data_IF_900128088550
#
_entry.id   IF_900128088550
#
_cell.length_a   1.000
_cell.length_b   1.000
_cell.length_c   1.000
_cell.angle_alpha   90.00
_cell.angle_beta   90.00
_cell.angle_gamma   90.00
#
_symmetry.space_group_name_H-M   'P 1'
#
loop_
_entity.id
_entity.type
_entity.pdbx_description
1 polymer ?
#
# COMPACT_ATOMS: atom_id res chain seq x y z
N UNK A 1 18.72 -8.09 0.44
CA UNK A 1 19.19 -8.76 1.26
C UNK A 1 18.97 -10.37 1.87
N UNK A 2 19.90 -10.77 2.35
CA UNK A 2 19.20 -12.34 2.54
C UNK A 2 18.56 -12.27 3.58
N UNK A 3 17.50 -13.34 3.95
CA UNK A 3 16.54 -13.55 4.99
C UNK A 3 17.33 -13.89 6.52
N UNK A 4 17.02 -13.12 7.29
CA UNK A 4 17.60 -13.56 8.70
C UNK A 4 16.65 -14.93 9.17
N UNK A 5 17.40 -15.83 9.37
CA UNK A 5 16.33 -17.23 9.62
C UNK A 5 16.06 -17.20 11.43
N UNK A 6 17.13 -16.65 11.96
CA UNK A 6 17.18 -16.45 13.60
C UNK A 6 15.69 -15.18 13.45
N UNK A 7 15.99 -13.89 13.09
CA UNK A 7 15.18 -13.06 13.69
C UNK A 7 13.30 -13.55 13.16
N UNK A 8 13.25 -14.75 11.96
CA UNK A 8 12.20 -15.25 11.20
C UNK A 8 11.65 -16.21 12.41
N UNK A 9 12.69 -16.99 13.20
CA UNK A 9 12.29 -17.63 14.02
C UNK A 9 11.92 -17.30 15.16
N UNK A 10 12.95 -16.11 15.58
CA UNK A 10 12.22 -15.30 16.96
C UNK A 10 10.59 -14.90 16.97
N UNK A 11 10.33 -14.52 15.83
CA UNK A 11 9.07 -13.70 15.35
C UNK A 11 7.93 -14.97 15.49
N UNK A 12 8.31 -15.88 14.79
CA UNK A 12 7.48 -16.83 15.01
C UNK A 12 7.04 -17.56 16.48
N UNK A 13 8.11 -17.66 17.49
CA UNK A 13 7.92 -18.06 18.70
C UNK A 13 6.91 -16.62 19.38
N UNK A 14 7.32 -15.27 19.29
CA UNK A 14 6.77 -14.17 19.76
C UNK A 14 5.55 -14.06 19.60
N UNK A 15 4.83 -15.03 18.31
CA UNK A 15 3.24 -14.96 17.71
C UNK A 15 2.67 -16.57 18.14
N UNK A 16 3.18 -17.43 18.59
CA UNK A 16 3.44 -18.69 19.75
C UNK A 16 2.92 -19.43 18.06
N UNK A 17 3.77 -19.65 16.79
CA UNK A 17 3.48 -19.93 15.81
C UNK A 17 4.40 -21.57 15.80
N UNK A 18 4.46 -22.35 15.53
CA UNK A 18 5.14 -23.42 15.24
C UNK A 18 6.04 -23.68 13.73
N UNK A 19 5.61 -22.18 12.79
CA UNK A 19 6.26 -22.45 11.92
C UNK A 19 5.89 -21.29 10.51
N UNK A 20 6.28 -21.05 9.63
CA UNK A 20 6.22 -20.11 8.64
C UNK A 20 5.74 -21.29 7.51
N UNK A 21 5.49 -21.93 6.56
CA UNK A 21 5.61 -22.25 5.41
C UNK A 21 5.12 -21.44 4.07
N UNK A 22 6.52 -21.15 3.55
CA UNK A 22 5.76 -20.64 2.38
C UNK A 22 6.03 -21.88 0.92
N UNK A 23 4.79 -21.16 0.17
CA UNK A 23 4.42 -22.21 -0.81
C UNK A 23 4.53 -20.85 -2.60
N UNK A 24 4.88 -21.56 -3.20
CA UNK A 24 4.66 -20.95 -4.61
C UNK A 24 4.51 -22.10 -5.45
N UNK A 25 3.31 -21.96 -7.02
CA UNK A 25 3.38 -22.48 -7.56
C UNK A 25 2.98 -21.37 -8.84
N UNK A 26 4.23 -21.31 -9.96
CA UNK A 26 3.95 -20.96 -11.09
C UNK A 26 4.12 -18.98 -10.80
N UNK A 27 4.91 -18.67 -9.58
CA UNK A 27 4.66 -17.52 -9.33
C UNK A 27 4.08 -16.43 -9.05
N UNK A 28 2.53 -17.61 -8.30
CA UNK A 28 1.31 -16.72 -7.46
C UNK A 28 1.95 -16.45 -6.36
N UNK A 29 2.96 -16.59 -5.92
CA UNK A 29 2.86 -15.99 -4.56
C UNK A 29 4.16 -14.69 -4.08
N UNK A 30 4.24 -13.52 -5.01
CA UNK A 30 5.20 -12.57 -4.80
C UNK A 30 5.88 -12.28 -3.68
N UNK A 31 4.79 -12.59 -2.42
CA UNK A 31 5.11 -12.05 -1.25
C UNK A 31 5.87 -12.96 -0.44
N UNK A 32 6.18 -13.93 -0.81
CA UNK A 32 6.98 -14.97 -0.90
C UNK A 32 8.58 -14.88 -1.34
N UNK A 33 8.65 -14.62 -2.78
CA UNK A 33 9.53 -14.29 -3.47
C UNK A 33 10.48 -12.78 -3.06
N UNK A 34 9.78 -12.67 -2.49
CA UNK A 34 10.38 -10.85 -1.95
C UNK A 34 11.01 -11.14 -0.54
N UNK A 35 10.00 -11.39 0.11
CA UNK A 35 10.31 -11.87 1.72
C UNK A 35 11.39 -12.94 1.85
N UNK A 36 11.96 -14.05 0.90
CA UNK A 36 12.99 -14.88 0.50
C UNK A 36 14.07 -14.50 0.02
N UNK A 37 13.87 -13.49 -0.45
CA UNK A 37 14.92 -12.70 -1.80
C UNK A 37 15.14 -14.04 -2.72
N UNK A 38 14.33 -14.42 -3.31
CA UNK A 38 14.74 -15.07 -4.69
C UNK A 38 14.71 -14.61 -5.75
N UNK A 39 15.57 -15.00 -6.26
CA UNK A 39 16.29 -14.45 -7.51
C UNK A 39 15.02 -14.75 -9.14
N UNK A 40 14.68 -13.40 -9.54
CA UNK A 40 13.55 -13.96 -10.93
C UNK A 40 13.91 -15.12 -11.76
N UNK A 41 13.04 -15.70 -12.21
CA UNK A 41 13.19 -16.99 -13.19
C UNK A 41 12.20 -17.99 -13.10
N UNK A 42 11.99 -18.78 -14.29
CA UNK A 42 10.44 -19.77 -14.37
C UNK A 42 10.72 -20.51 -13.24
N UNK A 43 9.64 -20.74 -12.38
CA UNK A 43 9.38 -21.86 -11.74
C UNK A 43 8.04 -22.66 -11.93
N UNK A 44 7.82 -23.83 -12.32
CA UNK A 44 6.67 -24.13 -13.43
C UNK A 44 6.10 -25.14 -12.02
N UNK A 45 6.82 -25.87 -10.88
CA UNK A 45 6.93 -26.73 -10.23
C UNK A 45 6.41 -26.50 -8.89
N UNK A 46 5.46 -26.87 -7.63
CA UNK A 46 5.09 -26.39 -6.49
C UNK A 46 6.77 -26.76 -5.92
N UNK A 47 6.61 -25.81 -4.62
CA UNK A 47 7.79 -25.52 -4.41
C UNK A 47 7.24 -25.35 -2.61
N UNK A 48 8.14 -25.59 -1.42
CA UNK A 48 7.42 -25.49 -0.27
C UNK A 48 8.44 -25.09 0.56
N UNK A 49 8.92 -24.32 1.46
CA UNK A 49 9.74 -23.68 2.54
C UNK A 49 9.58 -23.50 3.78
N UNK A 50 9.82 -24.88 4.45
CA UNK A 50 9.00 -24.68 5.93
C UNK A 50 10.54 -23.50 7.03
N UNK A 51 9.85 -22.54 7.82
CA UNK A 51 10.98 -22.08 9.02
C UNK A 51 10.72 -22.41 9.82
N UNK A 52 10.49 -23.67 10.95
CA UNK A 52 10.44 -23.87 11.72
C UNK A 52 10.81 -22.86 12.70
N UNK A 53 9.78 -22.41 14.07
CA UNK A 53 9.97 -21.85 14.98
C UNK A 53 11.37 -21.97 15.91
N UNK A 54 11.65 -23.29 16.08
CA UNK A 54 12.89 -23.85 16.49
C UNK A 54 13.50 -25.19 15.47
N UNK A 55 14.55 -24.93 15.28
CA UNK A 55 15.53 -25.97 14.34
C UNK A 55 16.02 -25.38 13.11
N UNK A 56 15.92 -26.47 12.04
CA UNK A 56 16.80 -25.89 10.87
C UNK A 56 15.41 -26.23 9.90
N UNK A 57 15.26 -25.12 8.88
CA UNK A 57 14.60 -24.93 7.44
C UNK A 57 14.71 -25.97 6.89
N UNK A 58 13.22 -25.56 6.36
CA UNK A 58 13.53 -27.18 5.46
C UNK A 58 12.98 -26.88 4.38
N UNK A 59 13.43 -27.79 3.16
CA UNK A 59 12.75 -27.36 1.78
C UNK A 59 12.30 -28.65 0.67
N UNK A 60 10.99 -28.57 0.59
CA UNK A 60 10.38 -29.29 -0.56
C UNK A 60 10.13 -28.99 -1.85
N UNK A 61 11.14 -29.15 -2.97
CA UNK A 61 11.52 -28.77 -4.53
C UNK A 61 11.09 -30.35 -4.92
N UNK A 62 10.53 -29.70 -6.67
CA UNK A 62 10.40 -30.73 -7.80
C UNK A 62 12.21 -31.64 -8.03
N UNK A 63 11.75 -32.19 -8.23
CA UNK A 63 13.66 -32.80 -9.24
C UNK A 63 13.72 -32.24 -10.30
N UNK A 64 12.50 -32.05 -11.02
CA UNK A 64 13.08 -30.87 -12.06
C UNK A 64 13.64 -29.78 -12.11
N UNK A 65 13.17 -29.14 -10.83
CA UNK A 65 13.55 -27.57 -10.66
C UNK A 65 14.02 -27.64 -8.91
N UNK A 66 14.95 -28.80 -9.27
CA UNK A 66 16.05 -29.15 -7.86
C UNK A 66 16.31 -27.69 -7.00
N UNK A 67 16.58 -26.69 -8.28
CA UNK A 67 17.31 -25.23 -7.58
C UNK A 67 16.47 -24.54 -6.79
N UNK A 68 15.09 -24.56 -7.23
CA UNK A 68 13.92 -23.20 -6.77
C UNK A 68 14.81 -22.92 -5.68
N UNK A 69 14.99 -23.21 -4.76
CA UNK A 69 15.14 -22.69 -3.15
C UNK A 69 16.61 -22.81 -3.14
N UNK A 70 17.57 -22.55 -3.99
CA UNK A 70 18.80 -23.06 -3.61
C UNK A 70 19.57 -21.74 -2.96
N UNK A 71 19.03 -20.66 -2.96
CA UNK A 71 19.34 -19.07 -2.39
C UNK A 71 18.89 -19.12 -1.09
N UNK A 72 18.33 -20.18 -0.36
CA UNK A 72 17.86 -19.76 0.68
C UNK A 72 18.32 -20.81 1.84
N UNK A 73 18.23 -21.49 2.73
CA UNK A 73 19.60 -21.99 3.96
C UNK A 73 18.28 -23.28 4.11
N UNK A 74 18.60 -24.31 4.43
CA UNK A 74 18.07 -25.62 4.74
C UNK A 74 18.20 -26.58 4.49
N UNK A 75 17.34 -27.68 5.04
CA UNK A 75 17.13 -29.26 4.69
C UNK A 75 16.61 -29.58 2.93
N UNK A 76 16.92 -30.47 2.23
CA UNK A 76 16.53 -30.56 0.99
C UNK A 76 15.68 -31.60 0.80
N UNK A 77 14.29 -32.01 0.54
CA UNK A 77 13.65 -32.71 0.52
C UNK A 77 13.58 -32.98 -1.13
N UNK A 78 13.31 -33.65 -1.92
CA UNK A 78 13.13 -33.78 -3.33
C UNK A 78 11.15 -34.62 -3.66
N UNK A 79 10.51 -34.43 -4.67
CA UNK A 79 9.57 -35.24 -5.01
C UNK A 79 9.23 -34.88 -6.48
N UNK A 80 9.06 -36.29 -7.22
CA UNK A 80 8.45 -35.96 -8.54
C UNK A 80 6.70 -36.74 -8.89
N UNK A 81 6.51 -37.49 -7.79
CA UNK A 81 5.04 -38.33 -8.06
C UNK A 81 4.13 -37.48 -6.61
N UNK A 82 2.94 -37.16 -6.97
CA UNK A 82 2.28 -36.53 -6.23
C UNK A 82 1.84 -37.11 -4.79
N UNK A 83 2.03 -38.74 -4.47
CA UNK A 83 2.11 -39.49 -3.31
C UNK A 83 3.34 -38.81 -2.34
N UNK A 84 4.51 -38.90 -3.37
CA UNK A 84 5.67 -38.11 -2.50
C UNK A 84 5.71 -37.08 -2.47
N UNK A 85 5.11 -36.19 -2.91
CA UNK A 85 5.09 -34.61 -2.11
C UNK A 85 4.02 -34.77 -1.14
N UNK A 86 2.81 -35.54 -0.91
CA UNK A 86 1.76 -35.55 0.05
C UNK A 86 2.99 -36.07 1.56
N UNK A 87 3.71 -37.57 0.88
CA UNK A 87 4.71 -38.13 2.24
C UNK A 87 5.61 -37.19 2.67
N UNK A 88 6.20 -36.19 1.99
CA UNK A 88 7.34 -35.55 2.33
C UNK A 88 6.67 -34.20 2.42
N UNK A 89 5.92 -33.69 2.20
CA UNK A 89 5.47 -32.68 2.81
C UNK A 89 4.88 -32.97 4.42
N UNK A 90 4.32 -33.81 4.80
CA UNK A 90 3.85 -34.53 5.99
C UNK A 90 5.41 -34.56 6.97
N UNK A 91 6.16 -34.90 6.46
CA UNK A 91 7.86 -34.97 6.89
C UNK A 91 8.06 -33.47 7.38
N UNK A 92 8.09 -32.90 6.52
CA UNK A 92 9.01 -31.69 6.10
C UNK A 92 7.94 -30.85 7.47
N UNK A 93 6.88 -31.07 7.81
CA UNK A 93 5.77 -30.24 9.10
C UNK A 93 5.88 -30.80 10.15
N UNK A 94 6.34 -32.04 10.45
CA UNK A 94 6.64 -32.78 11.24
C UNK A 94 5.29 -33.18 12.45
N UNK A 95 5.68 -32.48 13.70
CA UNK A 95 4.92 -32.43 14.19
C UNK A 95 4.26 -31.03 14.25
N UNK A 96 4.35 -30.19 13.74
CA UNK A 96 4.14 -28.46 14.07
C UNK A 96 2.46 -28.77 13.79
N UNK A 97 1.64 -27.56 14.55
CA UNK A 97 0.28 -27.83 14.82
C UNK A 97 -0.23 -26.82 14.21
N UNK A 98 0.67 -25.21 14.58
CA UNK A 98 0.01 -23.84 14.14
C UNK A 98 1.05 -23.25 13.25
N UNK A 99 0.77 -23.14 12.05
CA UNK A 99 1.38 -23.01 10.74
C UNK A 99 0.64 -21.55 9.95
N UNK A 100 1.65 -21.14 10.11
CA UNK A 100 1.51 -19.55 9.40
C UNK A 100 1.39 -19.69 7.77
N UNK A 101 0.93 -19.11 7.21
CA UNK A 101 0.63 -19.43 5.37
C UNK A 101 0.20 -18.26 4.80
N UNK A 102 0.69 -17.31 3.57
CA UNK A 102 -0.02 -16.50 2.92
C UNK A 102 -1.83 -17.01 2.63
N UNK A 103 -2.39 -16.93 3.70
CA UNK A 103 -4.00 -17.66 3.93
C UNK A 103 -4.37 -16.13 4.93
N UNK A 104 -5.70 -15.93 3.95
CA UNK A 104 -6.35 -14.85 4.32
C UNK A 104 -7.97 -16.42 4.58
N UNK A 105 -8.19 -15.99 6.26
CA UNK A 105 -9.39 -16.69 6.39
C UNK A 105 -10.28 -15.83 6.09
N UNK A 106 -11.79 -16.34 5.43
CA UNK A 106 -12.92 -16.06 5.29
C UNK A 106 -12.41 -15.01 3.53
N UNK A 107 -11.28 -14.61 3.16
CA UNK A 107 -10.70 -13.39 2.42
C UNK A 107 -10.77 -12.61 3.41
N UNK A 108 -10.69 -11.95 4.47
CA UNK A 108 -10.79 -11.04 5.05
C UNK A 108 -9.50 -9.69 5.04
N UNK A 109 -8.70 -10.36 5.22
CA UNK A 109 -7.72 -9.23 4.13
C UNK A 109 -6.93 -9.85 2.55
N UNK A 110 -7.59 -9.82 1.64
CA UNK A 110 -7.08 -10.32 0.28
C UNK A 110 -5.85 -10.60 0.18
N UNK A 111 -5.22 -9.20 0.25
CA UNK A 111 -3.72 -8.64 -0.03
C UNK A 111 -2.72 -10.02 0.41
N UNK A 112 -3.17 -10.63 1.51
CA UNK A 112 -2.27 -11.41 1.68
C UNK A 112 -2.87 -12.77 1.51
N UNK A 113 -3.68 -13.24 0.33
CA UNK A 113 -4.67 -14.10 0.22
C UNK A 113 -3.60 -14.97 -1.22
N UNK A 114 -2.59 -15.65 -1.10
CA UNK A 114 -1.59 -15.62 -2.11
C UNK A 114 -2.09 -17.93 -1.97
N UNK A 115 -2.13 -18.27 -1.28
CA UNK A 115 -2.37 -19.86 -0.98
C UNK A 115 -3.69 -20.01 -1.92
N UNK A 116 -3.88 -21.06 -2.44
CA UNK A 116 -4.89 -21.60 -3.02
C UNK A 116 -5.59 -22.56 -2.01
N UNK A 117 -7.16 -22.89 -1.90
CA UNK A 117 -7.86 -23.15 -0.85
C UNK A 117 -7.35 -24.63 -0.71
N UNK A 118 -7.03 -25.60 -2.31
CA UNK A 118 -6.79 -27.03 -2.31
C UNK A 118 -5.15 -27.07 -1.34
N UNK A 119 -4.53 -26.22 -1.67
CA UNK A 119 -3.08 -26.39 -0.70
C UNK A 119 -2.88 -26.15 0.67
N UNK A 120 -4.11 -24.93 1.04
CA UNK A 120 -4.31 -25.29 2.80
C UNK A 120 -5.21 -26.76 3.30
N UNK A 121 -6.50 -27.46 2.43
CA UNK A 121 -6.72 -28.10 3.18
C UNK A 121 -5.67 -29.48 2.90
N UNK A 122 -4.78 -29.47 1.33
CA UNK A 122 -3.45 -30.50 1.81
C UNK A 122 -2.28 -30.11 3.31
N UNK A 123 -2.63 -29.06 3.67
CA UNK A 123 -1.47 -28.73 4.84
C UNK A 123 -2.13 -29.09 6.36
N UNK A 124 -3.71 -28.69 6.18
CA UNK A 124 -4.88 -29.51 6.68
C UNK A 124 -4.54 -30.63 7.38
N UNK A 125 -4.58 -31.71 6.37
CA UNK A 125 -4.68 -32.89 6.32
C UNK A 125 -3.55 -33.81 7.11
N UNK A 126 -2.42 -32.81 7.05
CA UNK A 126 -1.06 -33.63 8.02
C UNK A 126 -1.35 -33.12 9.63
N UNK A 127 -2.98 -32.62 9.56
CA UNK A 127 -3.23 -32.68 10.94
C UNK A 127 -2.75 -31.12 11.67
N UNK A 128 -2.09 -30.10 10.87
CA UNK A 128 -1.80 -28.89 11.36
C UNK A 128 -2.73 -27.61 10.99
N UNK A 129 -3.08 -26.78 12.20
CA UNK A 129 -3.79 -25.87 12.04
C UNK A 129 -3.07 -24.56 11.04
N UNK A 130 -3.92 -24.13 10.08
CA UNK A 130 -3.31 -22.91 8.95
C UNK A 130 -3.89 -21.73 9.38
N UNK A 131 -3.09 -21.03 9.82
CA UNK A 131 -2.92 -19.62 10.31
C UNK A 131 -2.64 -17.98 9.13
N UNK A 132 -3.38 -17.19 9.47
CA UNK A 132 -2.64 -16.38 8.84
C UNK A 132 -1.18 -15.80 9.08
N UNK A 133 -0.15 -15.78 7.77
CA UNK A 133 0.68 -14.65 8.18
C UNK A 133 0.46 -13.26 7.85
N UNK A 134 -0.35 -12.85 7.75
CA UNK A 134 -0.49 -10.97 7.99
C UNK A 134 0.58 -10.34 8.96
N UNK A 135 0.65 -10.71 9.50
CA UNK A 135 1.75 -10.08 11.33
C UNK A 135 2.72 -9.71 10.53
N UNK A 136 3.24 -11.12 10.25
CA UNK A 136 4.48 -11.62 9.82
C UNK A 136 4.71 -10.78 8.72
N UNK A 137 4.32 -11.00 7.34
CA UNK A 137 4.24 -10.25 6.06
C UNK A 137 4.43 -8.79 6.29
N UNK A 138 3.46 -7.98 7.38
CA UNK A 138 3.42 -6.72 7.22
C UNK A 138 5.03 -6.38 7.98
N UNK A 139 5.87 -7.13 8.92
CA UNK A 139 6.95 -7.22 9.67
C UNK A 139 7.68 -7.27 8.73
N UNK A 140 7.97 -7.98 7.53
CA UNK A 140 8.56 -8.22 6.28
C UNK A 140 8.67 -7.48 4.88
N UNK A 141 7.59 -6.57 5.14
CA UNK A 141 7.61 -6.07 3.66
C UNK A 141 7.21 -5.23 3.96
N UNK A 142 6.39 -4.24 4.80
CA UNK A 142 6.00 -3.10 5.50
C UNK A 142 6.77 -1.81 5.97
N UNK A 143 8.00 -2.87 6.94
CA UNK A 143 9.07 -2.07 8.00
C UNK A 143 10.09 -1.41 6.26
N UNK A 144 9.70 -0.15 6.77
CA UNK A 144 11.14 0.39 5.84
C UNK A 144 12.56 0.62 6.74
N UNK A 145 13.58 0.36 5.94
CA UNK A 145 15.20 0.73 6.72
C UNK A 145 14.80 2.37 6.70
N UNK A 146 16.42 2.74 7.20
CA UNK A 146 16.75 4.31 7.21
C UNK A 146 16.40 5.07 5.55
N UNK A 147 17.43 4.63 4.72
CA UNK A 147 17.69 4.53 3.17
C UNK A 147 16.41 4.20 2.50
N UNK A 148 15.56 3.45 3.12
CA UNK A 148 13.88 3.69 2.48
C UNK A 148 12.85 4.71 3.11
N UNK A 149 13.16 5.18 4.25
CA UNK A 149 12.51 6.82 4.67
C UNK A 149 13.09 7.78 4.06
N UNK A 150 14.76 7.64 3.51
CA UNK A 150 15.33 8.90 3.47
C UNK A 150 14.72 8.67 1.81
N UNK A 151 14.63 7.98 0.95
CA UNK A 151 14.28 7.77 -0.21
C UNK A 151 12.67 8.37 -0.17
N UNK A 152 11.79 7.81 0.53
CA UNK A 152 10.58 8.37 0.79
C UNK A 152 10.68 10.04 0.95
N UNK A 153 11.51 10.49 1.64
CA UNK A 153 11.66 11.88 2.31
C UNK A 153 12.06 13.27 1.05
N UNK A 154 12.92 12.23 0.12
CA UNK A 154 13.51 12.62 -1.42
C UNK A 154 12.62 13.21 -2.23
N UNK A 155 11.58 11.61 -2.17
CA UNK A 155 11.14 11.63 -3.41
C UNK A 155 9.94 12.75 -3.18
N UNK A 156 9.42 12.76 -1.70
CA UNK A 156 8.06 13.63 -1.33
C UNK A 156 8.58 15.15 -1.86
N UNK A 157 9.57 15.54 -1.43
CA UNK A 157 10.64 17.01 -1.92
C UNK A 157 10.12 17.37 -2.97
N UNK A 158 10.56 16.74 -4.19
CA UNK A 158 10.65 16.59 -5.72
C UNK A 158 8.77 16.45 -5.96
N UNK A 159 8.47 15.66 -5.34
CA UNK A 159 6.89 15.77 -5.32
C UNK A 159 5.54 17.00 -5.14
N UNK A 160 6.26 17.44 -4.20
CA UNK A 160 5.35 18.50 -3.74
C UNK A 160 5.81 19.66 -4.34
N UNK A 161 7.21 19.88 -4.91
CA UNK A 161 7.11 21.01 -5.82
C UNK A 161 6.75 20.90 -7.46
N UNK A 162 6.92 19.49 -7.46
CA UNK A 162 6.05 19.38 -8.82
C UNK A 162 4.37 19.69 -8.73
N UNK A 163 3.95 19.27 -8.01
CA UNK A 163 2.29 19.79 -7.40
C UNK A 163 1.68 20.97 -7.63
N UNK A 164 2.89 21.52 -6.78
CA UNK A 164 3.07 23.91 -7.00
C UNK A 164 2.82 23.96 -8.41
N UNK A 165 3.89 23.18 -8.97
CA UNK A 165 4.62 23.48 -10.49
C UNK A 165 3.36 23.31 -11.53
N UNK A 166 3.04 22.10 -11.11
CA UNK A 166 1.61 21.72 -12.23
C UNK A 166 0.40 22.75 -11.60
N UNK A 167 -0.05 23.10 -10.41
CA UNK A 167 -0.84 24.44 -10.24
C UNK A 167 -0.58 25.63 -11.02
N UNK A 168 0.74 25.51 -10.60
CA UNK A 168 0.87 27.21 -11.84
C UNK A 168 1.28 26.79 -13.11
N UNK A 169 1.48 25.70 -13.85
CA UNK A 169 1.33 25.62 -14.73
C UNK A 169 -0.15 25.75 -15.56
N UNK A 170 -1.36 24.75 -15.18
CA UNK A 170 -2.60 25.21 -15.33
C UNK A 170 -2.76 26.60 -15.07
N UNK A 171 -3.21 26.87 -13.53
CA UNK A 171 -2.92 28.74 -14.03
C UNK A 171 -2.97 29.38 -15.09
N UNK A 172 -1.11 29.76 -15.38
CA UNK A 172 -0.77 30.21 -16.44
C UNK A 172 -0.84 29.94 -17.60
N UNK A 173 -1.42 28.63 -18.16
CA UNK A 173 -2.50 28.10 -19.38
C UNK A 173 -3.42 29.01 -19.53
N UNK A 174 -4.33 28.82 -18.38
CA UNK A 174 -5.86 29.30 -18.50
C UNK A 174 -5.57 30.99 -18.76
N UNK A 175 -4.78 31.55 -18.08
CA UNK A 175 -4.39 33.16 -18.85
C UNK A 175 -4.38 33.25 -19.58
N UNK A 176 -3.50 32.74 -20.37
CA UNK A 176 -2.87 33.24 -21.56
C UNK A 176 -4.18 32.40 -22.81
N UNK A 177 -4.82 31.38 -22.47
CA UNK A 177 -6.25 31.03 -23.01
C UNK A 177 -5.64 30.10 -24.31
N UNK A 178 -4.15 29.50 -23.38
CA UNK A 178 -4.02 28.21 -24.16
C UNK A 178 -4.11 26.96 -23.88
N UNK A 179 -5.22 26.23 -24.76
CA UNK A 179 -5.70 24.64 -24.53
C UNK A 179 -4.64 24.08 -23.28
N UNK A 180 -4.93 23.51 -22.56
CA UNK A 180 -4.67 22.36 -21.48
C UNK A 180 -5.75 21.13 -21.10
N UNK A 181 -5.18 20.31 -21.43
CA UNK A 181 -6.53 19.22 -20.89
C UNK A 181 -5.87 18.51 -19.99
N UNK A 182 -6.52 18.02 -18.87
CA UNK A 182 -5.74 16.67 -17.60
C UNK A 182 -5.00 15.79 -18.18
N UNK A 183 -5.16 15.19 -19.61
CA UNK A 183 -4.54 14.62 -19.75
C UNK A 183 -2.55 15.24 -20.29
N UNK A 184 -3.09 16.50 -20.64
CA UNK A 184 -1.70 17.40 -21.15
C UNK A 184 -1.16 17.39 -19.75
N UNK A 185 -1.87 18.09 -18.92
CA UNK A 185 -1.41 18.60 -17.70
C UNK A 185 -0.80 17.19 -16.73
N UNK A 186 -1.35 15.92 -16.81
CA UNK A 186 -0.41 14.47 -16.57
C UNK A 186 0.63 14.35 -17.41
N UNK A 187 0.98 14.26 -18.67
CA UNK A 187 1.87 14.31 -19.14
C UNK A 187 3.41 15.32 -19.47
N UNK A 188 2.59 16.49 -18.44
CA UNK A 188 3.74 17.58 -18.09
C UNK A 188 4.13 17.01 -16.38
N UNK A 189 3.67 16.60 -15.57
CA UNK A 189 3.73 15.88 -14.99
C UNK A 189 4.87 14.62 -14.73
N UNK A 190 4.64 13.69 -15.75
CA UNK A 190 5.64 12.53 -15.98
C UNK A 190 6.75 13.22 -16.74
N UNK A 191 6.66 13.92 -17.30
CA UNK A 191 8.09 14.51 -18.01
C UNK A 191 8.69 15.35 -16.73
N UNK A 192 8.36 15.84 -16.06
CA UNK A 192 8.96 16.51 -14.75
C UNK A 192 9.93 15.62 -13.45
N UNK A 193 8.69 14.24 -13.27
CA UNK A 193 9.03 13.01 -12.98
C UNK A 193 10.70 12.29 -13.70
N UNK A 194 10.61 12.14 -14.70
CA UNK A 194 11.72 12.02 -15.42
C UNK A 194 12.73 13.02 -15.60
N UNK A 195 12.86 13.71 -15.01
CA UNK A 195 13.70 15.34 -15.68
C UNK A 195 14.30 15.39 -13.97
N UNK A 196 13.72 14.96 -12.86
CA UNK A 196 14.24 15.06 -11.41
C UNK A 196 14.47 13.37 -10.65
N UNK A 197 14.30 12.46 -11.81
CA UNK A 197 14.56 10.87 -11.42
C UNK A 197 13.68 10.27 -10.73
N UNK A 198 12.44 10.96 -10.93
CA UNK A 198 11.26 10.21 -9.85
C UNK A 198 10.52 9.28 -10.74
N UNK A 199 10.01 7.99 -10.22
CA UNK A 199 9.24 7.62 -11.48
C UNK A 199 8.44 6.44 -10.73
N UNK A 200 7.21 6.49 -11.37
CA UNK A 200 5.71 5.43 -11.12
C UNK A 200 5.36 4.60 -11.88
N UNK A 201 4.69 3.69 -11.81
CA UNK A 201 3.81 2.77 -12.38
C UNK A 201 2.50 3.02 -13.51
N UNK A 202 2.02 3.83 -12.73
CA UNK A 202 0.80 4.39 -13.60
C UNK A 202 0.67 5.87 -12.92
N UNK A 203 0.17 6.84 -13.99
CA UNK A 203 0.08 7.99 -14.31
C UNK A 203 -0.27 8.85 -12.76
N UNK A 204 0.07 9.89 -12.57
CA UNK A 204 -1.12 10.43 -11.42
C UNK A 204 -2.20 10.63 -11.89
N UNK A 205 -3.43 11.15 -11.03
CA UNK A 205 -4.71 11.15 -11.68
C UNK A 205 -4.52 12.81 -11.39
N UNK A 206 -4.87 13.15 -12.71
CA UNK A 206 -5.58 14.62 -13.11
C UNK A 206 -6.47 14.64 -13.38
N UNK A 207 -7.95 15.75 -12.35
CA UNK A 207 -9.23 15.64 -12.34
C UNK A 207 -10.12 16.98 -12.21
N UNK A 208 -10.45 17.31 -13.61
CA UNK A 208 -11.53 18.69 -12.85
C UNK A 208 -13.19 18.49 -12.70
N UNK A 209 -13.49 19.13 -11.74
CA UNK A 209 -15.09 18.81 -11.63
C UNK A 209 -15.43 17.86 -11.33
N UNK A 210 -16.59 17.44 -12.31
CA UNK A 210 -17.12 15.82 -12.08
C UNK A 210 -16.30 14.88 -12.56
N UNK A 211 -15.05 14.83 -12.94
CA UNK A 211 -14.24 13.60 -13.15
C UNK A 211 -13.74 13.60 -12.41
N UNK A 212 -13.28 14.55 -10.88
CA UNK A 212 -12.97 14.19 -9.89
C UNK A 212 -13.68 13.14 -8.85
N UNK A 213 -15.34 12.98 -9.23
CA UNK A 213 -15.68 11.83 -8.66
C UNK A 213 -15.68 10.55 -8.83
N UNK A 214 -14.88 10.26 -9.84
CA UNK A 214 -14.29 9.49 -9.64
C UNK A 214 -13.10 8.99 -9.29
N UNK A 215 -12.68 8.39 -7.73
CA UNK A 215 -11.83 8.03 -7.27
C UNK A 215 -10.44 7.64 -8.20
N UNK A 216 -10.56 7.24 -8.97
CA UNK A 216 -9.75 6.31 -10.41
C UNK A 216 -9.63 6.98 -11.46
N UNK A 217 -9.95 8.60 -11.36
CA UNK A 217 -10.42 8.50 -12.75
C UNK A 217 -8.60 9.36 -13.25
N UNK A 218 -8.21 8.00 -14.67
CA UNK A 218 -7.12 8.62 -15.03
C UNK A 218 -7.26 8.84 -16.32
N UNK A 219 -7.11 10.22 -16.57
CA UNK A 219 -7.42 10.96 -18.42
C UNK A 219 -6.19 10.08 -18.94
N UNK A 220 -6.85 9.80 -20.60
CA UNK A 220 -6.50 9.21 -21.82
C UNK A 220 -6.29 10.60 -23.25
N UNK A 221 -5.54 10.44 -24.30
CA UNK A 221 -5.46 11.42 -24.91
C UNK A 221 -6.84 11.77 -25.35
N UNK A 222 -7.71 10.07 -25.41
CA UNK A 222 -9.15 10.02 -26.00
C UNK A 222 -10.04 10.89 -25.25
N UNK A 223 -10.00 10.35 -23.69
CA UNK A 223 -11.17 10.72 -22.44
C UNK A 223 -10.42 11.57 -21.72
N UNK A 224 -10.41 13.23 -21.76
CA UNK A 224 -10.00 14.60 -20.69
C UNK A 224 -10.83 15.41 -20.82
N UNK A 225 -10.76 16.32 -20.01
CA UNK A 225 -11.55 17.24 -20.34
C UNK A 225 -10.04 18.78 -20.32
N UNK A 226 -10.94 20.04 -20.88
CA UNK A 226 -9.95 20.95 -20.83
C UNK A 226 -10.28 21.83 -19.62
N UNK A 227 -9.24 21.84 -18.96
CA UNK A 227 -8.94 23.04 -17.80
C UNK A 227 -8.75 24.37 -18.34
N UNK A 228 -10.75 25.02 -17.52
CA UNK A 228 -10.92 26.36 -17.46
C UNK A 228 -10.74 27.22 -16.18
N UNK A 229 -10.89 28.25 -16.47
CA UNK A 229 -11.04 29.26 -15.28
C UNK A 229 -12.56 28.95 -14.72
N UNK A 230 -12.49 28.56 -13.64
CA UNK A 230 -13.41 28.37 -12.50
C UNK A 230 -13.79 26.80 -12.09
N UNK A 231 -12.97 25.93 -13.09
CA UNK A 231 -12.77 24.85 -12.30
C UNK A 231 -11.90 23.99 -10.98
N UNK A 232 -12.55 23.72 -10.76
CA UNK A 232 -12.11 22.53 -9.52
C UNK A 232 -11.04 21.73 -9.70
N UNK A 233 -9.54 21.84 -9.48
CA UNK A 233 -8.65 20.49 -9.84
C UNK A 233 -8.17 20.08 -8.81
N UNK A 234 -8.21 18.68 -8.74
CA UNK A 234 -7.49 17.36 -7.99
C UNK A 234 -6.19 17.06 -8.99
N UNK A 235 -5.17 16.88 -8.12
CA UNK A 235 -3.99 16.45 -8.68
C UNK A 235 -3.88 15.50 -7.67
N UNK A 236 -3.46 14.24 -8.02
CA UNK A 236 -3.16 12.70 -7.19
C UNK A 236 -2.17 11.86 -7.94
N UNK A 237 -0.86 12.71 -6.99
CA UNK A 237 0.31 12.25 -7.44
C UNK A 237 1.37 11.80 -6.55
N UNK A 238 1.54 10.08 -7.21
CA UNK A 238 2.66 9.46 -6.19
C UNK A 238 3.59 8.77 -7.31
N UNK A 239 4.88 8.65 -6.49
CA UNK A 239 6.27 8.45 -7.03
C UNK A 239 7.23 7.85 -6.54
N UNK A 240 8.36 7.58 -6.65
CA UNK A 240 9.54 7.23 -5.47
C UNK A 240 10.71 7.62 -6.30
N UNK A 241 11.65 7.73 -5.83
CA UNK A 241 12.97 7.93 -6.88
C UNK A 241 13.49 6.53 -7.24
N UNK A 242 13.82 6.37 -8.58
CA UNK A 242 14.17 5.58 -9.85
C UNK A 242 15.54 4.78 -9.46
N UNK A 243 15.84 4.30 -7.84
CA UNK A 243 16.81 3.62 -7.21
C UNK A 243 16.24 2.45 -6.87
N UNK A 244 16.80 1.26 -7.00
CA UNK A 244 16.26 -0.05 -6.40
C UNK A 244 16.07 -0.15 -4.72
N UNK A 245 15.39 -0.87 -4.54
CA UNK A 245 14.91 -0.42 -3.15
C UNK A 245 13.79 0.76 -2.60
N UNK A 246 13.70 1.78 -3.31
CA UNK A 246 12.99 2.89 -2.97
C UNK A 246 11.58 2.80 -2.51
N UNK A 247 10.60 3.76 -2.07
CA UNK A 247 9.13 3.84 -1.44
C UNK A 247 8.80 4.53 -2.19
N UNK A 248 7.64 4.91 -2.51
CA UNK A 248 6.34 6.05 -2.94
C UNK A 248 6.60 6.95 -1.93
N UNK A 249 6.21 7.84 -2.55
CA UNK A 249 5.45 9.43 -1.77
C UNK A 249 4.37 9.51 -2.63
N UNK A 250 2.74 9.55 -1.51
CA UNK A 250 1.83 9.77 -2.22
C UNK A 250 0.87 10.78 -2.04
N UNK A 251 0.45 11.91 -2.75
CA UNK A 251 -0.52 12.96 -2.16
C UNK A 251 -1.26 13.07 -2.69
N UNK A 252 -2.64 13.93 -2.39
CA UNK A 252 -4.06 14.15 -3.20
C UNK A 252 -3.86 16.07 -2.85
N UNK A 253 -3.79 16.76 -3.45
CA UNK A 253 -4.28 18.24 -4.05
C UNK A 253 -5.31 18.33 -4.35
N UNK A 254 -5.78 20.03 -4.09
CA UNK A 254 -6.71 20.55 -4.77
C UNK A 254 -6.71 22.33 -4.94
N UNK A 255 -6.43 22.31 -6.14
CA UNK A 255 -6.71 23.70 -6.70
C UNK A 255 -7.87 24.42 -7.50
N UNK A 256 -8.22 25.17 -7.06
CA UNK A 256 -9.43 25.91 -8.13
C UNK A 256 -8.94 26.94 -8.61
N UNK A 257 -9.17 27.40 -10.34
CA UNK A 257 -8.90 27.77 -11.38
C UNK A 257 -9.37 29.74 -11.24
N UNK A 258 -9.36 29.78 -10.31
CA UNK A 258 -9.87 31.27 -10.01
C UNK A 258 -9.39 31.90 -8.69
N UNK A 259 -9.66 33.29 -8.83
CA UNK A 259 -9.26 34.29 -7.81
C UNK A 259 -9.67 33.99 -6.31
N UNK A 260 -10.94 33.49 -6.34
CA UNK A 260 -11.39 33.09 -4.79
C UNK A 260 -12.33 32.30 -5.17
N UNK A 261 -12.07 30.83 -4.24
CA UNK A 261 -12.39 29.97 -3.92
C UNK A 261 -14.20 29.82 -3.33
N UNK A 262 -15.22 29.49 -4.03
CA UNK A 262 -16.21 29.74 -4.00
C UNK A 262 -16.69 28.56 -2.50
N UNK A 263 -17.28 29.04 -1.98
CA UNK A 263 -17.99 28.22 -0.51
C UNK A 263 -18.25 27.24 -0.68
N UNK A 264 -19.15 26.61 -1.84
CA UNK A 264 -19.73 25.30 -1.70
C UNK A 264 -18.07 23.72 -2.47
N UNK A 265 -17.08 24.53 -2.25
CA UNK A 265 -16.33 23.67 -2.59
C UNK A 265 -15.40 23.66 -1.09
N UNK A 266 -15.18 25.41 -0.62
CA UNK A 266 -14.14 25.31 0.99
C UNK A 266 -14.59 24.29 1.83
N UNK A 267 -16.32 24.37 1.61
CA UNK A 267 -17.04 23.49 2.59
C UNK A 267 -16.66 21.84 3.11
N UNK A 268 -16.55 21.68 1.61
CA UNK A 268 -17.10 20.07 1.48
C UNK A 268 -15.13 20.01 1.96
N UNK A 269 -14.24 20.46 1.54
CA UNK A 269 -12.37 20.38 1.51
C UNK A 269 -12.41 20.35 3.03
N UNK A 270 -13.39 21.58 3.89
CA UNK A 270 -13.64 21.44 5.26
C UNK A 270 -13.41 20.49 5.51
N UNK A 271 -14.83 19.99 5.64
CA UNK A 271 -15.07 18.17 6.10
C UNK A 271 -13.84 17.55 5.55
N UNK A 272 -13.50 17.13 4.84
CA UNK A 272 -12.09 16.04 4.16
C UNK A 272 -10.96 16.20 4.92
N UNK A 273 -10.53 17.58 5.13
CA UNK A 273 -9.14 18.00 5.89
C UNK A 273 -9.54 17.35 7.53
N UNK A 274 -11.08 18.02 8.01
CA UNK A 274 -11.30 17.32 9.64
C UNK A 274 -10.89 15.75 9.68
N UNK A 275 -11.41 15.20 8.71
CA UNK A 275 -11.43 13.65 8.83
C UNK A 275 -10.41 12.87 8.67
N UNK A 276 -9.21 13.80 7.92
CA UNK A 276 -7.79 13.15 7.48
C UNK A 276 -7.15 13.89 8.60
N UNK A 277 -7.60 14.99 9.01
CA UNK A 277 -6.62 15.14 10.33
C UNK A 277 -6.97 14.55 11.73
N UNK A 278 -8.07 14.10 11.79
CA UNK A 278 -8.91 13.33 13.06
C UNK A 278 -7.79 11.89 12.89
N UNK A 279 -8.20 11.46 11.48
CA UNK A 279 -7.33 9.88 11.68
C UNK A 279 -5.57 10.12 12.22
N UNK A 280 -5.33 11.18 11.39
CA UNK A 280 -3.78 12.00 11.60
C UNK A 280 -3.32 11.69 13.40
N UNK A 281 -4.53 12.70 13.75
CA UNK A 281 -4.07 12.52 15.32
C UNK A 281 -4.48 11.56 16.15
N UNK A 282 -5.75 10.61 16.11
CA UNK A 282 -5.51 9.43 16.33
C UNK A 282 -4.47 8.72 16.13
N UNK A 283 -3.54 8.59 15.00
CA UNK A 283 -2.53 7.53 15.11
C UNK A 283 -0.87 8.69 15.67
N UNK A 284 -1.33 9.56 15.81
CA UNK A 284 -0.66 10.03 15.96
C UNK A 284 -0.41 10.13 18.18
N UNK A 285 -1.58 10.07 18.61
CA UNK A 285 -2.14 9.67 20.28
C UNK A 285 -1.45 8.85 20.77
N UNK A 286 -2.12 7.54 19.71
CA UNK A 286 -1.70 6.12 19.71
C UNK A 286 -0.38 5.77 20.34
N UNK A 287 0.18 5.93 19.20
CA UNK A 287 1.65 6.03 19.00
C UNK A 287 2.62 6.45 20.10
N UNK A 288 2.46 7.56 20.33
CA UNK A 288 3.11 8.39 21.63
C UNK A 288 3.00 7.79 22.75
N UNK A 289 1.35 7.07 22.95
CA UNK A 289 1.01 6.67 24.37
C UNK A 289 1.04 4.92 24.16
N UNK A 290 1.90 4.37 23.42
CA UNK A 290 2.12 2.81 23.14
C UNK A 290 1.06 1.95 23.29
N UNK A 291 -0.28 2.66 23.10
CA UNK A 291 -1.29 2.04 22.54
C UNK A 291 -1.86 1.03 21.34
N UNK A 292 -1.84 -0.17 21.16
CA UNK A 292 -2.32 -0.41 19.98
C UNK A 292 -3.27 -0.04 19.23
N UNK A 293 -3.18 -0.06 17.95
CA UNK A 293 -4.08 0.63 16.82
C UNK A 293 -3.83 0.08 15.70
N UNK A 294 -5.38 -0.16 15.54
CA UNK A 294 -5.60 -1.25 14.17
C UNK A 294 -6.07 -0.39 12.98
N UNK A 295 -5.97 -0.28 12.00
CA UNK A 295 -6.48 -0.02 10.73
C UNK A 295 -7.67 0.05 10.53
N UNK A 296 -8.21 -0.47 10.94
CA UNK A 296 -10.09 -0.28 10.37
C UNK A 296 -10.57 0.53 12.13
N UNK A 297 -9.64 1.03 13.06
CA UNK A 297 -10.12 1.80 13.61
C UNK A 297 -9.63 3.31 13.28
N UNK A 298 -8.67 3.43 12.86
CA UNK A 298 -8.48 4.50 11.81
C UNK A 298 -9.29 5.37 10.85
N UNK A 299 -9.97 4.22 10.04
CA UNK A 299 -10.98 4.58 8.94
C UNK A 299 -12.31 4.95 9.43
N UNK A 300 -12.44 4.43 10.89
CA UNK A 300 -13.64 4.64 11.46
C UNK A 300 -13.53 6.41 11.96
N UNK A 301 -12.35 6.42 12.39
CA UNK A 301 -12.44 7.95 12.76
C UNK A 301 -12.48 9.30 11.81
N UNK A 302 -12.02 8.35 10.62
CA UNK A 302 -12.43 9.62 9.37
C UNK A 302 -13.87 9.26 9.22
N UNK A 303 -14.20 8.64 8.76
CA UNK A 303 -15.03 8.19 8.30
C UNK A 303 -16.50 8.89 9.12
N UNK A 304 -16.84 8.84 10.35
CA UNK A 304 -17.64 9.47 11.02
C UNK A 304 -17.49 11.33 11.44
N UNK A 305 -16.08 11.86 11.17
CA UNK A 305 -16.48 13.06 10.65
C UNK A 305 -17.19 13.28 8.99
N UNK A 306 -17.04 12.51 8.23
CA UNK A 306 -18.01 12.88 6.61
C UNK A 306 -19.10 12.14 7.40
N UNK A 307 -19.62 11.03 8.16
CA UNK A 307 -20.94 11.00 8.03
C UNK A 307 -21.54 12.12 8.99
N UNK A 308 -20.94 12.88 10.65
CA UNK A 308 -21.65 13.32 11.06
C UNK A 308 -22.02 14.76 10.42
N UNK A 309 -20.97 14.92 8.76
CA UNK A 309 -21.84 15.88 8.29
C UNK A 309 -22.58 16.13 6.83
N UNK A 310 -23.50 14.50 6.98
CA UNK A 310 -24.19 14.45 6.02
C UNK A 310 -23.78 13.82 4.72
N UNK A 311 -22.06 13.86 4.75
CA UNK A 311 -21.94 12.78 3.32
C UNK A 311 -21.52 11.69 3.31
N UNK A 312 -21.37 10.71 4.63
CA UNK A 312 -21.53 9.19 4.45
C UNK A 312 -21.66 8.60 3.23
N UNK A 313 -22.40 8.63 3.04
CA UNK A 313 -22.97 8.06 1.11
C UNK A 313 -21.98 8.25 0.08
N UNK A 314 -21.15 9.43 0.39
CA UNK A 314 -19.86 10.05 -1.00
C UNK A 314 -18.95 9.75 -0.68
N UNK A 315 -18.74 8.62 0.75
CA UNK A 315 -17.25 8.41 0.75
C UNK A 315 -17.05 6.90 0.95
N UNK A 316 -16.69 6.03 -0.36
CA UNK A 316 -16.58 4.72 -0.53
C UNK A 316 -16.01 4.28 -0.96
N UNK A 317 -14.85 4.73 -0.58
CA UNK A 317 -13.05 4.07 -0.31
C UNK A 317 -12.54 3.91 0.79
N UNK A 318 -11.63 2.95 1.52
CA UNK A 318 -11.01 3.11 2.81
C UNK A 318 -10.29 4.62 2.85
N UNK A 319 -9.91 4.67 4.01
CA UNK A 319 -9.28 6.08 4.38
C UNK A 319 -7.88 6.20 4.28
N UNK A 320 -7.41 4.97 3.88
CA UNK A 320 -5.88 4.85 3.45
C UNK A 320 -4.98 3.64 3.44
N UNK A 321 -3.95 3.43 2.52
CA UNK A 321 -3.43 2.15 2.13
C UNK A 321 -2.04 2.57 3.09
N UNK A 322 -0.91 1.11 2.98
CA UNK A 322 0.44 0.97 3.15
C UNK A 322 0.77 1.47 1.96
N UNK A 323 1.89 1.89 2.25
CA UNK A 323 3.11 2.54 1.42
C UNK A 323 4.54 1.81 1.49
N UNK A 324 4.89 0.99 0.38
CA UNK A 324 6.35 0.64 0.29
C UNK A 324 6.86 0.98 -0.95
N UNK A 325 7.54 -0.32 -1.51
CA UNK A 325 8.10 -0.58 -2.77
C UNK A 325 7.27 -0.30 -4.14
N UNK A 326 5.83 -0.60 -3.48
CA UNK A 326 4.78 -0.39 -4.45
C UNK A 326 3.78 0.55 -3.88
N UNK A 327 3.17 1.72 -4.25
CA UNK A 327 2.04 2.35 -3.71
C UNK A 327 1.57 1.84 -3.17
N UNK A 328 0.62 0.72 -3.31
CA UNK A 328 -0.20 -0.19 -2.31
C UNK A 328 0.86 -1.06 -1.79
N UNK A 329 0.96 -0.76 -0.28
CA UNK A 329 2.15 -1.80 -0.08
C UNK A 329 1.42 -3.51 0.85
N UNK A 330 1.92 -4.17 1.52
CA UNK A 330 1.49 -5.44 1.93
C UNK A 330 1.30 -4.73 3.86
N UNK A 331 1.10 -3.83 4.08
CA UNK A 331 1.21 -3.52 5.53
C UNK A 331 -0.12 -3.32 6.11
N UNK A 332 -0.63 -3.02 6.99
CA UNK A 332 -2.13 -2.80 7.49
C UNK A 332 -2.84 -1.47 6.60
N UNK A 333 -3.76 -1.64 6.11
CA UNK A 333 -4.77 -0.55 5.64
C UNK A 333 -5.53 0.27 6.36
N UNK A 334 -5.63 1.58 6.18
CA UNK A 334 -6.60 2.15 7.19
C UNK A 334 -8.30 2.24 6.45
N UNK A 335 -8.66 0.69 6.53
CA UNK A 335 -9.50 -0.01 6.01
C UNK A 335 -10.64 -0.70 7.06
N UNK A 336 -12.03 -0.23 6.99
CA UNK A 336 -12.82 -0.52 7.68
C UNK A 336 -14.37 -0.86 6.77
N UNK A 337 -14.11 -0.89 5.60
CA UNK A 337 -15.09 -0.67 4.75
C UNK A 337 -15.11 -1.68 3.70
N UNK A 338 -14.05 -1.97 3.11
CA UNK A 338 -13.92 -2.34 1.81
C UNK A 338 -13.14 -4.05 2.46
N UNK A 339 -12.51 -4.25 3.15
CA UNK A 339 -11.54 -4.84 4.07
C UNK A 339 -12.76 -4.68 5.76
N UNK A 340 -11.93 -5.32 6.30
CA UNK A 340 -11.93 -5.35 7.97
C UNK A 340 -10.58 -5.15 8.64
N UNK A 341 -9.30 -4.38 8.24
CA UNK A 341 -8.17 -4.99 8.72
C UNK A 341 -8.34 -4.64 9.93
N UNK A 342 -8.16 -5.71 10.80
CA UNK A 342 -7.47 -5.79 12.27
C UNK A 342 -6.32 -5.82 12.63
N UNK A 343 -5.26 -5.41 11.68
CA UNK A 343 -3.96 -5.94 11.93
C UNK A 343 -3.85 -4.30 12.43
N UNK A 344 -2.16 -4.34 13.33
CA UNK A 344 -2.23 -2.98 14.01
C UNK A 344 -1.06 -2.15 12.99
N UNK A 345 -1.13 -0.70 13.06
CA UNK A 345 -0.15 -0.34 12.87
C UNK A 345 1.42 -0.26 13.53
N UNK A 346 2.19 -0.91 13.18
CA UNK A 346 3.62 -1.25 13.53
C UNK A 346 4.67 -0.18 13.45
N UNK A 347 5.97 -0.40 14.12
CA UNK A 347 6.60 0.76 13.70
C UNK A 347 7.54 0.77 12.22
N UNK A 348 8.34 1.44 11.73
CA UNK A 348 8.86 2.02 10.69
C UNK A 348 7.85 1.72 9.33
N UNK A 349 6.81 1.71 9.74
CA UNK A 349 6.01 1.73 8.35
C UNK A 349 5.62 3.28 7.94
N UNK A 350 4.71 3.08 6.79
CA UNK A 350 4.20 4.52 6.16
C UNK A 350 3.00 4.10 5.63
N UNK A 351 1.61 5.16 5.87
CA UNK A 351 0.69 5.03 5.22
C UNK A 351 -0.16 6.13 4.80
N UNK A 352 -0.82 6.24 3.95
CA UNK A 352 -1.64 7.48 3.30
C UNK A 352 -2.81 7.37 3.96
N UNK A 353 -3.28 8.79 4.24
CA UNK A 353 -4.80 8.97 5.10
C UNK A 353 -5.23 9.73 3.69
N UNK A 354 -6.01 9.59 3.41
CA UNK A 354 -6.33 10.25 1.96
C UNK A 354 -8.48 10.40 1.99
N UNK A 355 -9.12 10.68 2.68
CA UNK A 355 -10.27 10.56 3.24
C UNK A 355 -11.29 11.25 1.66
N UNK A 356 -12.34 11.41 0.97
CA UNK A 356 -12.76 11.95 -0.04
C UNK A 356 -14.45 12.15 0.51
N UNK A 357 -14.93 13.33 -0.53
CA UNK A 357 -16.27 13.03 -0.58
C UNK A 357 -16.57 13.62 -2.16
N UNK A 358 -17.22 12.43 -2.82
CA UNK A 358 -17.01 12.33 -4.04
C UNK A 358 -18.57 12.95 -4.40
N UNK A 359 -19.12 13.87 -4.69
CA UNK A 359 -20.02 14.28 -5.22
C UNK A 359 -20.72 14.21 -6.82
N UNK A 360 -21.83 14.29 -6.97
CA UNK A 360 -21.81 13.99 -8.52
C UNK A 360 -21.33 15.19 -9.50
N UNK A 361 -21.72 16.20 -9.04
CA UNK A 361 -20.80 17.59 -9.48
C UNK A 361 -19.21 18.05 -9.75
N UNK A 362 -18.55 17.29 -8.42
CA UNK A 362 -17.14 17.73 -8.38
C UNK A 362 -16.96 16.31 -7.14
N UNK A 363 -15.76 15.72 -7.20
CA UNK A 363 -15.13 15.18 -6.11
C UNK A 363 -13.90 15.82 -5.22
N UNK A 364 -13.79 16.17 -3.78
CA UNK A 364 -12.76 16.26 -3.24
C UNK A 364 -11.76 15.23 -2.39
N UNK A 365 -10.63 15.27 -2.56
CA UNK A 365 -9.58 14.57 -1.62
C UNK A 365 -8.39 15.38 -0.33
N UNK A 366 -8.31 15.31 0.05
CA UNK A 366 -7.04 15.20 0.29
C UNK A 366 -6.18 14.43 0.79
N UNK A 367 -5.04 14.85 0.93
CA UNK A 367 -3.65 12.92 1.40
C UNK A 367 -2.77 13.48 2.17
N UNK A 368 -1.40 12.69 2.85
CA UNK A 368 -0.96 12.43 3.12
C UNK A 368 -0.62 11.87 3.82
N UNK A 369 0.90 11.18 3.65
CA UNK A 369 1.75 9.97 4.20
C UNK A 369 2.05 10.08 5.46
N UNK A 370 1.89 9.21 6.40
CA UNK A 370 1.87 9.06 8.03
C UNK A 370 3.35 8.01 8.41
N UNK A 371 4.36 8.44 8.55
CA UNK A 371 5.29 7.77 9.14
C UNK A 371 5.23 7.28 10.26
N UNK A 372 4.90 5.70 10.79
CA UNK A 372 4.98 5.35 11.78
C UNK A 372 6.39 5.31 12.85
N UNK A 373 7.24 6.01 13.37
CA UNK A 373 8.12 5.80 13.87
C UNK A 373 8.33 4.95 15.09
N UNK A 374 9.18 4.37 15.85
CA UNK A 374 9.55 3.76 16.91
C UNK A 374 8.41 4.08 18.33
N UNK A 375 8.54 5.53 18.33
CA UNK A 375 8.00 6.16 19.82
C UNK A 375 6.78 7.18 19.25
N UNK A 376 6.57 7.83 18.04
CA UNK A 376 6.17 8.61 17.76
C UNK A 376 5.50 8.75 15.72
N UNK A 377 4.40 9.09 15.49
CA UNK A 377 4.38 9.31 14.42
C UNK A 377 4.00 10.70 13.68
N UNK A 378 4.24 10.62 12.47
CA UNK A 378 4.37 12.14 11.76
C UNK A 378 4.01 12.05 10.48
N UNK A 379 3.54 13.04 9.63
CA UNK A 379 3.41 13.58 8.20
C UNK A 379 5.06 13.74 7.72
N UNK A 380 4.52 13.15 6.65
CA UNK A 380 6.18 13.33 5.91
C UNK A 380 6.52 14.06 4.60
N UNK A 381 5.45 15.00 4.38
CA UNK A 381 5.47 15.99 3.80
C UNK A 381 4.43 17.14 4.09
N UNK A 382 4.21 17.87 3.08
CA UNK A 382 3.40 19.28 2.90
C UNK A 382 2.37 19.01 3.26
N UNK A 383 1.44 19.81 4.30
CA UNK A 383 -0.07 19.36 4.93
C UNK A 383 -1.01 20.31 3.99
N UNK A 384 -1.75 20.38 2.97
CA UNK A 384 -2.92 21.21 2.41
C UNK A 384 -4.16 21.57 3.41
N UNK A 385 -3.91 23.00 4.18
CA UNK A 385 -4.89 23.57 4.80
C UNK A 385 -6.12 24.07 4.21
N UNK A 386 -6.48 24.70 3.07
CA UNK A 386 -7.53 25.00 2.14
C UNK A 386 -7.08 24.27 0.35
N UNK A 387 -8.06 24.83 -0.21
CA UNK A 387 -7.97 24.98 -1.62
C UNK A 387 -7.52 26.12 -1.55
N UNK A 388 -6.22 25.72 -2.81
CA UNK A 388 -5.53 26.38 -3.59
C UNK A 388 -6.03 27.93 -4.46
N UNK A 389 -6.51 28.67 -4.16
CA UNK A 389 -6.68 29.94 -5.51
C UNK A 389 -5.68 29.70 -6.47
N UNK A 390 -5.83 29.81 -7.44
CA UNK A 390 -4.79 29.52 -8.60
C UNK A 390 -4.25 31.05 -9.43
N UNK A 391 -5.60 31.52 -9.37
CA UNK A 391 -5.68 32.49 -10.08
C UNK A 391 -5.75 34.13 -9.56
N UNK A 392 -5.38 34.15 -8.50
CA UNK A 392 -4.98 35.45 -7.36
C UNK A 392 -4.23 36.33 -7.57
#
# INVERSE_FOLDING_TARGET
MSVNIADMQADLRGAKLDGWLFYDFRGRDPIAHRILGLPPGMRTRRWFYFVPAKGTPKKLVHRIEAGSLATVPGETSYYAAQKELRENLKKLLGRSKKIAMQYSPKNAIPYIGMVDAGTVELVRSSGAKVLSSADLVQKYEACWSAEQLESHLAAGKAIDRIVQEAFAHAAESVRRKAPLSEYDLQQWILREFSETGIETEEGPDVAVNANASDPHYGPTAQKSSQIREGDLLLLDVWGKQKTAGSVYYDVTWMGYLGAKVPEKYAKIFDVVRHARDRAVELIRTSIKAGKPLQGWQVDKAARQVVERAGYGKYFFHRTGHNIGQSVHGNGVNMDGLETFDERHLISLTCNSVEPGIYLPEFGVRSEVDVYVGEKEAHVTGAVQSEILPLMG
#
